data_IF_975661573879
#
_entry.id   IF_975661573879
#
_cell.length_a   1.000
_cell.length_b   1.000
_cell.length_c   1.000
_cell.angle_alpha   90.00
_cell.angle_beta   90.00
_cell.angle_gamma   90.00
#
_symmetry.space_group_name_H-M   'P 1'
#
loop_
_entity.id
_entity.type
_entity.pdbx_description
1 polymer ?
#
# COMPACT_ATOMS: atom_id res chain seq x y z
N UNK A 1 -33.82 -54.08 0.28
CA UNK A 1 -33.22 -53.65 -0.97
C UNK A 1 -33.50 -52.01 -0.80
N UNK A 2 -31.76 -51.30 -1.16
CA UNK A 2 -30.90 -52.04 -1.15
C UNK A 2 -29.99 -50.99 -1.46
N UNK A 3 -29.41 -50.85 -0.32
CA UNK A 3 -28.15 -49.95 -0.28
C UNK A 3 -27.25 -50.01 -1.51
N UNK A 4 -26.82 -48.35 -1.16
CA UNK A 4 -25.23 -48.00 -2.22
C UNK A 4 -24.77 -47.13 -1.14
N UNK A 5 -23.70 -48.22 -0.16
CA UNK A 5 -22.47 -47.88 -0.25
C UNK A 5 -21.66 -47.02 -1.51
N UNK A 6 -21.09 -45.88 -0.88
CA UNK A 6 -19.32 -45.83 -1.93
C UNK A 6 -18.65 -45.26 -0.84
N UNK A 7 -17.63 -46.06 -0.95
CA UNK A 7 -16.27 -45.69 -0.20
C UNK A 7 -15.05 -45.89 -1.33
N UNK A 8 -14.55 -44.60 -1.01
CA UNK A 8 -12.91 -43.98 -1.72
C UNK A 8 -12.28 -43.80 -0.88
N UNK A 9 -11.89 -44.27 -0.16
CA UNK A 9 -10.39 -44.98 0.22
C UNK A 9 -9.59 -43.66 -0.06
N UNK A 10 -9.00 -43.88 0.94
CA UNK A 10 -7.68 -42.92 1.17
C UNK A 10 -6.56 -43.36 0.53
N UNK A 11 -5.90 -42.45 -0.03
CA UNK A 11 -4.42 -42.70 -0.50
C UNK A 11 -3.84 -42.36 -1.63
N UNK A 12 -3.74 -40.55 -1.70
CA UNK A 12 -2.74 -39.83 -2.66
C UNK A 12 -2.88 -38.50 -2.08
N UNK A 13 -2.73 -38.30 -0.72
CA UNK A 13 -2.97 -36.64 0.03
C UNK A 13 -1.58 -36.61 0.79
N UNK A 14 -0.21 -37.27 0.18
CA UNK A 14 1.05 -36.42 0.37
C UNK A 14 2.28 -36.67 -0.98
N UNK A 15 1.56 -35.52 -1.88
CA UNK A 15 2.34 -34.68 -2.86
C UNK A 15 2.02 -33.52 -3.42
N UNK A 16 2.99 -32.79 -3.70
CA UNK A 16 3.02 -31.30 -4.00
C UNK A 16 2.69 -30.00 -3.12
N UNK A 17 4.24 -30.48 -2.06
CA UNK A 17 4.49 -28.69 -1.78
C UNK A 17 5.86 -28.98 -2.31
N UNK A 18 6.12 -28.31 -3.33
CA UNK A 18 7.64 -27.82 -3.61
C UNK A 18 6.91 -26.61 -4.18
N UNK A 19 8.00 -25.90 -4.02
CA UNK A 19 7.91 -24.01 -4.82
C UNK A 19 8.88 -24.34 -5.99
N UNK A 20 8.01 -23.35 -7.03
CA UNK A 20 8.73 -23.15 -8.13
C UNK A 20 10.17 -22.66 -8.43
N UNK A 21 11.15 -23.54 -9.07
CA UNK A 21 12.51 -22.99 -9.09
C UNK A 21 12.89 -21.70 -9.91
N UNK A 22 13.16 -21.06 -9.32
CA UNK A 22 13.85 -19.54 -9.94
C UNK A 22 14.46 -20.13 -10.81
N UNK A 23 14.38 -19.18 -11.68
CA UNK A 23 15.05 -19.31 -13.30
C UNK A 23 16.29 -18.32 -13.45
N UNK A 24 17.29 -19.31 -13.35
CA UNK A 24 19.06 -18.25 -13.21
C UNK A 24 19.17 -17.73 -14.90
N UNK A 25 19.76 -16.27 -14.61
CA UNK A 25 19.66 -15.68 -15.87
C UNK A 25 21.62 -16.54 -16.24
N UNK A 26 21.72 -16.58 -17.34
CA UNK A 26 22.93 -17.61 -18.02
C UNK A 26 23.59 -16.20 -18.10
N UNK A 27 24.68 -16.07 -17.39
CA UNK A 27 26.04 -14.98 -17.75
C UNK A 27 27.01 -15.94 -18.66
N UNK A 28 27.10 -15.98 -19.94
CA UNK A 28 28.18 -16.50 -20.89
C UNK A 28 29.79 -15.82 -20.63
N UNK A 29 30.33 -16.67 -20.37
CA UNK A 29 32.14 -16.42 -20.15
C UNK A 29 32.54 -16.93 -21.78
N UNK A 30 33.33 -16.08 -22.20
CA UNK A 30 34.28 -17.08 -23.11
C UNK A 30 36.11 -16.54 -22.49
N UNK A 31 36.80 -17.38 -22.36
CA UNK A 31 38.04 -17.10 -22.09
C UNK A 31 39.22 -17.10 -22.93
N UNK A 32 40.28 -16.30 -22.29
CA UNK A 32 41.61 -17.41 -22.88
C UNK A 32 42.69 -16.09 -22.24
N UNK A 33 43.11 -16.84 -21.35
CA UNK A 33 44.70 -16.68 -20.63
C UNK A 33 45.67 -16.55 -21.82
N UNK A 34 46.98 -15.83 -22.13
CA UNK A 34 48.32 -16.43 -20.93
C UNK A 34 49.28 -15.18 -20.49
N UNK A 35 49.90 -15.32 -19.58
CA UNK A 35 51.71 -14.54 -19.56
C UNK A 35 51.95 -14.05 -18.39
N UNK A 36 52.67 -13.01 -17.86
CA UNK A 36 53.64 -14.07 -16.86
C UNK A 36 55.41 -13.09 -16.87
N UNK A 37 55.22 -12.84 -15.62
CA UNK A 37 56.36 -11.93 -15.10
C UNK A 37 56.23 -10.98 -14.87
N UNK A 38 56.89 -9.72 -14.54
CA UNK A 38 57.79 -9.82 -13.99
C UNK A 38 58.32 -9.08 -12.50
N UNK A 39 58.87 -9.62 -11.80
CA UNK A 39 59.60 -8.73 -10.67
C UNK A 39 60.01 -6.99 -10.40
N UNK A 40 59.75 -6.11 -9.98
CA UNK A 40 60.66 -5.37 -8.95
C UNK A 40 60.37 -3.77 -8.48
N UNK A 41 60.45 -4.00 -7.06
CA UNK A 41 60.65 -2.71 -5.84
C UNK A 41 59.62 -1.36 -5.66
N UNK A 42 59.44 -1.37 -4.40
CA UNK A 42 58.94 -0.25 -3.95
C UNK A 42 60.18 0.12 -3.40
N UNK A 43 59.69 1.93 -3.32
CA UNK A 43 58.68 2.42 -2.70
C UNK A 43 58.80 4.08 -3.00
N UNK A 44 57.45 4.89 -3.22
CA UNK A 44 58.12 6.52 -3.22
C UNK A 44 56.92 6.93 -3.60
N UNK A 45 55.74 6.47 -3.69
CA UNK A 45 54.75 7.01 -3.94
C UNK A 45 53.37 7.24 -2.16
N UNK A 46 53.57 7.14 -0.67
CA UNK A 46 52.97 6.64 0.31
C UNK A 46 52.91 8.20 0.83
N UNK A 47 53.47 9.53 0.09
CA UNK A 47 52.91 10.58 0.75
C UNK A 47 51.90 11.86 0.19
N UNK A 48 51.71 11.60 -1.15
CA UNK A 48 50.29 12.17 -1.38
C UNK A 48 48.82 11.97 -1.33
N UNK A 49 48.63 10.42 -0.87
CA UNK A 49 46.91 10.70 -0.65
C UNK A 49 46.63 10.48 0.42
N UNK A 50 47.32 10.98 1.92
CA UNK A 50 46.74 11.06 3.23
C UNK A 50 46.45 12.70 3.41
N UNK A 51 46.58 13.93 2.30
CA UNK A 51 45.90 15.01 2.90
C UNK A 51 44.94 15.17 1.83
N UNK A 52 44.34 14.43 1.06
CA UNK A 52 43.09 15.09 0.37
C UNK A 52 41.90 14.30 0.91
N UNK A 53 41.70 13.60 2.18
CA UNK A 53 41.15 13.11 3.23
C UNK A 53 40.37 14.03 4.33
N UNK A 54 40.54 14.79 4.10
CA UNK A 54 40.08 16.34 4.75
C UNK A 54 39.38 17.16 3.98
N UNK A 55 37.80 17.50 4.98
CA UNK A 55 37.08 18.31 4.17
C UNK A 55 36.36 17.85 2.39
N UNK A 56 35.65 17.10 2.62
CA UNK A 56 34.19 16.68 2.11
C UNK A 56 33.33 15.83 3.61
N UNK A 57 32.59 16.66 4.27
CA UNK A 57 31.30 15.66 4.54
C UNK A 57 30.28 16.15 3.73
N UNK A 58 30.25 15.11 2.29
CA UNK A 58 28.90 14.48 1.81
C UNK A 58 28.06 14.27 2.88
N UNK A 59 28.01 15.28 3.84
CA UNK A 59 26.58 15.71 4.42
C UNK A 59 25.46 15.82 3.54
N UNK A 60 24.68 14.81 2.84
CA UNK A 60 23.47 14.72 2.49
C UNK A 60 22.08 14.46 3.48
N UNK A 61 21.56 15.27 4.06
CA UNK A 61 20.88 15.50 4.95
C UNK A 61 19.49 16.01 4.17
N UNK A 62 19.61 15.97 2.60
CA UNK A 62 18.54 17.07 1.93
C UNK A 62 17.24 15.29 1.68
N UNK A 63 17.65 14.45 1.69
CA UNK A 63 16.39 13.29 1.46
C UNK A 63 15.42 13.08 2.57
N UNK A 64 16.03 13.03 3.79
CA UNK A 64 15.48 13.07 5.11
C UNK A 64 14.79 14.61 5.63
N UNK A 65 14.94 15.25 5.20
CA UNK A 65 14.58 16.61 5.83
C UNK A 65 12.99 16.70 5.26
N UNK A 66 13.26 16.61 3.88
CA UNK A 66 11.86 16.73 3.04
C UNK A 66 10.77 16.06 3.48
N UNK A 67 10.75 14.84 3.85
CA UNK A 67 9.87 14.16 4.93
C UNK A 67 9.31 14.77 6.23
N UNK A 68 10.37 15.40 7.02
CA UNK A 68 9.85 15.80 8.28
C UNK A 68 9.15 16.95 7.92
N UNK A 69 9.07 17.61 6.48
CA UNK A 69 8.28 18.78 6.95
C UNK A 69 7.19 18.42 5.93
N UNK A 70 6.76 17.59 5.85
CA UNK A 70 5.85 17.44 4.64
C UNK A 70 5.00 17.06 6.08
N UNK A 71 4.70 16.92 7.05
CA UNK A 71 3.85 16.43 7.89
C UNK A 71 3.41 17.62 9.37
N UNK A 72 4.33 18.30 9.53
CA UNK A 72 4.77 19.46 10.34
C UNK A 72 3.34 20.25 10.31
N UNK A 73 2.85 20.65 9.36
CA UNK A 73 1.56 21.45 9.48
C UNK A 73 0.51 20.51 9.96
N UNK A 74 0.48 19.24 9.70
CA UNK A 74 -1.12 18.62 10.30
C UNK A 74 -0.59 17.75 11.86
N UNK A 75 0.83 18.04 11.95
CA UNK A 75 1.07 17.72 13.19
C UNK A 75 0.91 19.14 14.35
N UNK A 76 1.29 19.51 13.83
CA UNK A 76 0.93 20.89 14.68
C UNK A 76 -0.63 21.25 14.85
N UNK A 77 -1.38 21.18 13.64
CA UNK A 77 -2.66 21.25 13.88
C UNK A 77 -3.72 19.99 14.71
N UNK A 78 -3.07 18.29 14.47
CA UNK A 78 -3.57 17.61 15.40
C UNK A 78 -3.07 18.39 17.28
N UNK A 79 -1.88 18.69 17.40
CA UNK A 79 -1.51 19.36 18.50
C UNK A 79 -2.23 20.11 18.85
N UNK A 80 -2.88 21.16 18.42
CA UNK A 80 -4.02 22.48 18.50
C UNK A 80 -5.07 21.82 19.07
N UNK A 81 -5.72 20.70 18.51
CA UNK A 81 -6.72 20.21 18.68
C UNK A 81 -7.32 18.56 19.41
N UNK A 82 -5.78 19.11 20.43
CA UNK A 82 -5.89 18.35 21.81
C UNK A 82 -5.15 16.83 21.73
N UNK A 83 -4.36 16.33 20.16
CA UNK A 83 -3.75 15.23 20.62
C UNK A 83 -2.36 15.34 21.33
N UNK A 84 -1.91 14.26 22.57
CA UNK A 84 -0.65 13.92 23.07
C UNK A 84 0.40 14.40 21.85
N UNK A 85 1.28 15.77 22.28
CA UNK A 85 2.39 15.59 21.64
C UNK A 85 3.84 14.72 20.99
N UNK A 86 4.09 13.88 22.73
CA UNK A 86 4.42 12.88 21.65
C UNK A 86 4.16 11.87 21.70
N UNK A 87 3.28 11.50 22.03
CA UNK A 87 2.30 10.17 21.23
C UNK A 87 2.45 10.54 19.57
N UNK A 88 1.93 12.02 19.11
CA UNK A 88 1.46 12.43 17.98
C UNK A 88 3.19 12.09 16.74
N UNK A 89 4.21 12.60 17.47
CA UNK A 89 5.29 13.06 17.00
C UNK A 89 6.11 11.77 16.69
N UNK A 90 5.53 10.54 17.80
CA UNK A 90 6.53 9.10 17.95
C UNK A 90 5.80 8.61 16.50
N UNK A 91 4.52 8.70 16.12
CA UNK A 91 3.65 7.95 15.18
C UNK A 91 4.33 8.56 14.42
N UNK A 92 4.54 9.56 13.75
CA UNK A 92 4.99 10.12 12.45
C UNK A 92 6.05 10.32 12.23
N UNK A 93 6.96 9.75 13.51
CA UNK A 93 8.73 9.60 13.04
C UNK A 93 8.32 8.00 11.85
N UNK A 94 7.99 6.99 12.47
CA UNK A 94 7.61 5.38 12.51
C UNK A 94 7.76 5.63 10.59
N UNK A 95 8.48 4.16 10.23
CA UNK A 95 9.27 4.18 8.66
C UNK A 95 8.11 3.78 8.03
N UNK A 96 6.87 3.38 8.46
CA UNK A 96 5.86 2.77 8.30
C UNK A 96 5.17 3.71 7.67
N UNK A 97 5.39 5.35 8.00
CA UNK A 97 4.10 5.81 8.26
C UNK A 97 5.08 7.12 6.82
N UNK A 98 4.39 6.75 6.12
CA UNK A 98 4.87 7.72 4.33
C UNK A 98 3.70 8.07 3.68
N UNK A 99 4.38 9.53 3.30
CA UNK A 99 3.66 10.52 2.58
C UNK A 99 3.51 10.01 1.05
N UNK A 100 2.22 9.85 0.42
CA UNK A 100 1.99 9.75 -0.68
C UNK A 100 1.00 10.76 -1.63
N UNK A 101 1.84 11.36 -2.34
CA UNK A 101 0.98 12.49 -3.04
C UNK A 101 0.48 12.45 -4.18
N UNK A 102 0.17 10.83 -4.58
CA UNK A 102 -0.58 10.40 -5.73
C UNK A 102 -2.09 10.52 -4.58
N UNK A 103 -2.28 10.31 -3.74
CA UNK A 103 -3.72 9.74 -3.16
C UNK A 103 -4.37 11.13 -3.54
N UNK A 104 -4.33 12.02 -2.93
CA UNK A 104 -5.67 13.67 -3.07
C UNK A 104 -5.66 13.25 -4.68
N UNK A 105 -4.58 13.65 -5.36
CA UNK A 105 -5.14 13.49 -7.27
C UNK A 105 -6.56 12.60 -7.67
N UNK A 106 -5.61 11.15 -7.11
CA UNK A 106 -6.87 9.81 -7.62
C UNK A 106 -7.81 10.31 -7.38
N UNK A 107 -8.32 10.60 -5.58
CA UNK A 107 -9.44 11.22 -5.30
C UNK A 107 -10.40 12.38 -5.81
N UNK A 108 -9.69 13.12 -6.60
CA UNK A 108 -9.92 14.40 -6.91
C UNK A 108 -10.18 14.16 -8.65
N UNK A 109 -9.48 13.29 -9.08
CA UNK A 109 -9.80 13.03 -10.56
C UNK A 109 -10.35 11.76 -11.00
N UNK A 110 -11.14 11.18 -10.33
CA UNK A 110 -12.06 10.31 -9.96
C UNK A 110 -13.22 10.46 -10.83
N UNK A 111 -13.53 9.98 -11.76
CA UNK A 111 -15.14 10.19 -12.66
C UNK A 111 -15.83 8.65 -12.42
N UNK A 112 -17.03 8.87 -12.04
CA UNK A 112 -17.85 7.53 -11.89
C UNK A 112 -18.30 6.86 -13.07
N UNK A 113 -18.43 6.00 -13.51
CA UNK A 113 -18.39 5.07 -14.72
C UNK A 113 -19.07 3.81 -14.37
N UNK A 114 -19.68 3.26 -15.55
CA UNK A 114 -20.79 1.81 -15.53
C UNK A 114 -20.35 1.29 -15.16
N UNK A 115 -20.56 0.60 -13.80
CA UNK A 115 -19.97 -0.62 -13.26
C UNK A 115 -20.32 -1.93 -14.18
N UNK A 116 -19.22 -2.67 -14.31
CA UNK A 116 -19.43 -3.94 -15.19
C UNK A 116 -19.29 -4.69 -13.49
N UNK A 117 -20.23 -5.40 -13.33
CA UNK A 117 -20.67 -6.22 -12.46
C UNK A 117 -20.43 -7.91 -12.78
N UNK A 118 -20.36 -7.71 -14.00
CA UNK A 118 -20.67 -9.19 -14.91
C UNK A 118 -19.12 -10.29 -14.38
N UNK A 119 -18.11 -9.19 -13.88
CA UNK A 119 -16.74 -9.97 -13.63
C UNK A 119 -16.94 -10.66 -12.32
N UNK A 120 -17.91 -10.40 -11.28
CA UNK A 120 -18.04 -11.19 -9.75
C UNK A 120 -19.23 -12.06 -10.28
N UNK A 121 -19.48 -12.32 -11.59
CA UNK A 121 -20.55 -14.17 -11.77
C UNK A 121 -19.57 -15.08 -12.19
N UNK A 122 -18.34 -14.59 -12.48
CA UNK A 122 -17.10 -15.79 -12.76
C UNK A 122 -17.19 -16.89 -11.82
N UNK A 123 -17.05 -18.20 -12.55
CA UNK A 123 -17.28 -19.17 -11.87
C UNK A 123 -16.57 -19.55 -10.94
N UNK A 124 -15.22 -19.15 -11.05
CA UNK A 124 -14.20 -18.89 -9.70
C UNK A 124 -14.23 -18.20 -8.18
N UNK A 125 -15.23 -17.16 -8.87
CA UNK A 125 -15.53 -16.24 -7.87
C UNK A 125 -16.91 -16.67 -6.81
N UNK A 126 -17.85 -17.22 -7.92
CA UNK A 126 -19.32 -17.96 -7.52
C UNK A 126 -18.90 -19.26 -6.68
N UNK A 127 -17.43 -20.26 -6.73
CA UNK A 127 -17.17 -20.92 -6.26
C UNK A 127 -16.42 -20.99 -4.90
N UNK A 128 -15.87 -19.56 -5.21
CA UNK A 128 -15.90 -19.11 -3.48
C UNK A 128 -16.75 -18.62 -2.52
N UNK A 129 -17.09 -17.97 -3.03
CA UNK A 129 -18.61 -17.23 -2.44
C UNK A 129 -19.33 -18.51 -1.49
N UNK A 130 -19.49 -19.68 -2.55
CA UNK A 130 -20.43 -20.85 -2.21
C UNK A 130 -19.48 -21.71 -1.03
N UNK A 131 -18.14 -21.89 -1.36
CA UNK A 131 -17.36 -22.53 -0.20
C UNK A 131 -17.36 -21.41 0.94
N UNK A 132 -17.46 -20.18 1.13
CA UNK A 132 -17.34 -19.07 2.09
C UNK A 132 -18.55 -19.47 2.92
N UNK A 133 -19.72 -19.56 2.33
CA UNK A 133 -20.83 -19.96 2.34
C UNK A 133 -20.91 -21.07 3.42
N UNK A 134 -20.54 -22.24 3.03
CA UNK A 134 -20.46 -23.42 3.38
C UNK A 134 -19.29 -23.57 4.45
N UNK A 135 -18.13 -22.92 4.79
CA UNK A 135 -17.16 -22.84 6.00
C UNK A 135 -17.84 -21.94 7.03
N UNK A 136 -18.71 -20.62 6.58
CA UNK A 136 -18.76 -19.88 7.96
C UNK A 136 -19.99 -20.45 8.18
N UNK A 137 -21.38 -21.33 8.11
CA UNK A 137 -22.53 -21.54 7.56
C UNK A 137 -23.28 -20.92 9.11
N UNK A 138 -22.53 -21.35 10.38
CA UNK A 138 -23.55 -20.92 11.48
C UNK A 138 -23.15 -19.75 12.43
N UNK A 139 -21.90 -19.40 11.88
CA UNK A 139 -21.57 -17.81 12.22
C UNK A 139 -23.07 -16.93 10.88
N UNK A 140 -22.93 -17.35 9.74
CA UNK A 140 -23.65 -16.65 8.80
C UNK A 140 -25.56 -16.43 9.20
N UNK A 141 -25.80 -17.57 9.53
CA UNK A 141 -27.15 -18.12 10.02
C UNK A 141 -27.20 -17.41 11.12
N UNK A 142 -26.54 -17.26 12.73
CA UNK A 142 -26.48 -16.21 14.04
C UNK A 142 -26.86 -14.55 13.14
N UNK A 143 -25.87 -14.52 12.71
CA UNK A 143 -26.02 -13.02 12.10
C UNK A 143 -27.06 -13.34 11.04
N UNK A 144 -27.75 -13.80 10.40
CA UNK A 144 -29.11 -13.66 9.68
C UNK A 144 -29.87 -13.52 10.88
N UNK A 145 -30.25 -14.23 12.04
CA UNK A 145 -31.06 -14.43 12.48
C UNK A 145 -31.05 -13.07 13.35
N UNK A 146 -30.11 -12.27 13.82
CA UNK A 146 -30.09 -11.18 14.41
C UNK A 146 -30.09 -9.85 13.81
N UNK A 147 -29.38 -10.04 12.67
CA UNK A 147 -29.78 -8.58 11.60
C UNK A 147 -30.77 -8.93 10.59
N UNK A 148 -31.16 -10.13 10.13
CA UNK A 148 -32.70 -10.20 9.37
C UNK A 148 -32.29 -9.83 7.85
N UNK A 149 -31.03 -10.01 7.62
CA UNK A 149 -30.55 -10.07 6.09
C UNK A 149 -29.86 -11.07 6.02
N UNK A 150 -30.43 -11.62 4.96
CA UNK A 150 -29.90 -12.83 4.55
C UNK A 150 -28.32 -13.00 4.23
N UNK A 151 -27.89 -14.30 4.50
CA UNK A 151 -26.59 -14.72 4.72
C UNK A 151 -25.69 -14.36 3.09
N UNK A 152 -26.40 -14.84 2.29
CA UNK A 152 -26.14 -14.75 0.65
C UNK A 152 -25.95 -13.06 -0.06
N UNK A 153 -26.90 -12.43 0.93
CA UNK A 153 -26.20 -10.81 0.21
C UNK A 153 -25.21 -10.54 1.08
N UNK A 154 -25.16 -10.71 2.41
CA UNK A 154 -23.91 -10.53 2.80
C UNK A 154 -22.76 -10.82 2.66
N UNK A 155 -22.55 -12.20 1.64
CA UNK A 155 -21.11 -12.73 1.01
C UNK A 155 -21.30 -11.90 -0.07
N UNK A 156 -22.35 -11.46 -0.72
CA UNK A 156 -22.19 -11.08 -2.00
C UNK A 156 -21.43 -9.79 -1.68
N UNK A 157 -21.88 -8.82 -0.37
CA UNK A 157 -21.08 -7.49 -0.36
C UNK A 157 -20.04 -8.13 -0.21
N UNK A 158 -19.52 -9.06 0.54
CA UNK A 158 -18.25 -9.10 1.12
C UNK A 158 -16.91 -9.45 -0.36
N UNK A 159 -17.69 -10.50 -1.33
CA UNK A 159 -17.52 -11.04 -2.24
C UNK A 159 -16.96 -9.72 -3.43
N UNK A 160 -17.78 -8.42 -3.43
CA UNK A 160 -17.95 -7.52 -4.19
C UNK A 160 -16.72 -6.31 -3.72
N UNK A 161 -16.56 -6.02 -2.13
CA UNK A 161 -15.61 -5.09 -1.71
C UNK A 161 -14.39 -5.91 -1.41
N UNK A 162 -13.62 -7.24 -1.14
CA UNK A 162 -12.26 -7.72 -0.71
C UNK A 162 -12.18 -9.19 -1.56
N UNK A 163 -13.24 -9.34 -2.15
CA UNK A 163 -13.33 -11.17 -2.80
C UNK A 163 -12.94 -11.83 -1.47
N UNK A 164 -13.68 -11.47 -0.60
CA UNK A 164 -14.00 -12.61 0.37
C UNK A 164 -12.68 -12.41 1.75
N UNK A 165 -12.03 -11.27 1.90
CA UNK A 165 -11.28 -10.85 2.58
C UNK A 165 -9.54 -11.34 1.74
N UNK A 166 -9.55 -11.48 0.41
CA UNK A 166 -8.53 -12.23 -0.06
C UNK A 166 -7.85 -10.55 -0.63
N UNK A 167 -8.36 -9.25 -0.53
CA UNK A 167 -7.84 -8.02 -1.33
C UNK A 167 -8.00 -7.26 -0.46
N UNK A 168 -7.78 -6.38 0.77
CA UNK A 168 -8.32 -5.14 1.26
C UNK A 168 -7.47 -4.01 1.08
N UNK A 169 -6.39 -4.22 0.02
CA UNK A 169 -6.04 -2.96 -0.62
C UNK A 169 -4.46 -2.52 -0.40
N UNK A 170 -3.44 -2.65 -1.06
CA UNK A 170 -2.01 -2.34 -0.80
C UNK A 170 -1.79 -1.30 0.52
N UNK A 171 -2.23 0.04 0.42
CA UNK A 171 -2.17 1.21 0.92
C UNK A 171 -2.31 0.72 2.50
N UNK A 172 -1.75 1.54 3.40
CA UNK A 172 -2.10 1.38 5.08
C UNK A 172 -3.17 2.71 5.08
N UNK A 173 -4.70 2.30 5.91
CA UNK A 173 -5.51 3.37 6.07
C UNK A 173 -4.66 4.56 6.64
N UNK A 174 -3.84 4.58 7.62
CA UNK A 174 -3.40 5.44 8.18
C UNK A 174 -2.61 6.52 7.52
N UNK A 175 -2.11 6.18 6.21
CA UNK A 175 -1.18 7.06 5.33
C UNK A 175 -1.91 7.26 4.23
N UNK A 176 -3.23 6.77 4.02
CA UNK A 176 -4.22 7.19 2.76
C UNK A 176 -4.64 8.50 3.66
N UNK A 177 -5.29 8.40 4.71
CA UNK A 177 -5.90 9.69 6.04
C UNK A 177 -5.16 11.29 5.84
N UNK A 178 -3.61 10.58 6.34
CA UNK A 178 -2.64 11.31 7.07
C UNK A 178 -1.97 12.29 5.38
N UNK A 179 -1.98 11.34 4.50
CA UNK A 179 -1.63 11.82 3.15
C UNK A 179 -2.21 12.90 2.16
N UNK A 180 -4.00 12.70 2.36
CA UNK A 180 -5.17 13.33 2.54
C UNK A 180 -4.87 14.22 3.05
N UNK A 181 -5.34 14.34 4.22
CA UNK A 181 -5.33 15.85 5.29
C UNK A 181 -4.55 16.44 5.39
N UNK A 182 -3.06 15.90 4.67
CA UNK A 182 -1.48 17.04 4.89
C UNK A 182 -1.76 17.41 3.15
N UNK A 183 -2.76 17.35 2.13
CA UNK A 183 -2.69 17.54 1.07
C UNK A 183 -4.16 19.19 1.08
N UNK A 184 -3.76 20.12 1.84
CA UNK A 184 -4.59 21.39 2.48
C UNK A 184 -4.76 22.25 0.89
N UNK A 185 -3.53 22.00 -0.02
CA UNK A 185 -3.92 23.01 -1.12
C UNK A 185 -3.13 22.92 -2.10
N UNK A 186 -4.17 23.19 -3.55
CA UNK A 186 -3.44 22.44 -5.12
C UNK A 186 -1.77 22.50 -4.87
N UNK A 187 -1.18 22.71 -4.61
CA UNK A 187 0.07 23.48 -5.10
C UNK A 187 1.15 22.18 -4.43
N UNK A 188 0.31 21.50 -3.53
CA UNK A 188 0.65 20.05 -3.00
C UNK A 188 0.88 18.87 -3.76
N UNK A 189 -0.33 19.28 -4.80
CA UNK A 189 -0.83 17.82 -5.47
C UNK A 189 -0.79 18.25 -6.96
N UNK A 190 -0.63 19.65 -7.52
CA UNK A 190 -0.94 20.11 -8.72
C UNK A 190 0.01 19.08 -9.86
N UNK A 191 1.25 18.79 -9.46
CA UNK A 191 2.20 17.72 -10.20
C UNK A 191 1.53 16.78 -10.48
N UNK A 192 0.61 16.08 -10.13
CA UNK A 192 -0.03 14.63 -10.24
C UNK A 192 -1.37 14.69 -10.24
N UNK A 193 -1.91 15.78 -10.56
CA UNK A 193 -2.89 16.01 -10.92
C UNK A 193 -3.35 16.37 -12.33
N UNK A 194 -3.92 15.75 -13.24
CA UNK A 194 -4.69 15.73 -14.77
C UNK A 194 -4.63 17.30 -15.24
N UNK A 195 -4.22 17.45 -16.22
CA UNK A 195 -4.11 19.15 -16.91
C UNK A 195 -5.11 20.00 -17.19
N UNK A 196 -6.18 18.89 -16.87
CA UNK A 196 -7.02 19.06 -17.66
C UNK A 196 -8.09 20.05 -16.16
N UNK A 197 -7.55 19.50 -15.25
CA UNK A 197 -7.79 20.15 -13.97
C UNK A 197 -7.73 21.24 -13.47
N UNK A 198 -6.45 22.00 -14.09
CA UNK A 198 -5.81 22.78 -14.02
C UNK A 198 -6.42 24.23 -14.26
N UNK A 199 -7.54 23.82 -15.75
CA UNK A 199 -7.84 24.86 -16.14
C UNK A 199 -9.04 25.90 -15.50
N UNK A 200 -8.69 27.14 -15.84
CA UNK A 200 -8.96 27.91 -14.57
C UNK A 200 -11.17 28.17 -14.30
N UNK A 201 -11.26 26.93 -15.71
CA UNK A 201 -12.99 26.60 -15.49
C UNK A 201 -13.41 25.46 -14.28
N UNK A 202 -12.28 24.50 -14.33
CA UNK A 202 -12.36 23.34 -13.29
C UNK A 202 -12.05 23.38 -12.12
N UNK A 203 -11.09 24.80 -11.74
CA UNK A 203 -9.80 24.96 -10.53
C UNK A 203 -11.05 25.48 -9.45
N UNK A 204 -11.38 26.35 -9.66
CA UNK A 204 -12.12 26.60 -8.11
C UNK A 204 -12.86 25.20 -7.71
N UNK A 205 -13.89 24.55 -7.97
CA UNK A 205 -14.51 23.26 -7.78
C UNK A 205 -13.38 22.47 -7.36
N UNK A 206 -12.34 22.21 -8.01
CA UNK A 206 -11.11 20.94 -7.63
C UNK A 206 -10.67 21.56 -6.18
N UNK A 207 -10.26 22.63 -6.00
CA UNK A 207 -9.75 23.22 -4.83
C UNK A 207 -10.77 23.37 -3.95
N UNK A 208 -12.45 23.77 -3.95
CA UNK A 208 -13.51 23.24 -2.76
C UNK A 208 -13.04 21.78 -2.53
N UNK A 209 -12.80 20.98 -3.55
CA UNK A 209 -13.13 19.22 -3.44
C UNK A 209 -12.32 18.35 -2.64
N UNK A 210 -10.99 19.84 -3.00
CA UNK A 210 -9.54 19.41 -2.37
C UNK A 210 -9.82 19.27 -0.92
N UNK A 211 -10.27 20.99 -0.62
CA UNK A 211 -10.56 21.43 1.33
C UNK A 211 -11.67 20.54 1.54
N UNK A 212 -12.52 20.41 1.06
CA UNK A 212 -13.93 19.30 1.59
C UNK A 212 -13.08 17.86 1.99
N UNK A 213 -12.24 17.60 1.42
CA UNK A 213 -11.58 16.06 1.32
C UNK A 213 -10.71 16.04 2.56
N UNK A 214 -9.74 17.08 1.98
CA UNK A 214 -8.89 16.96 3.17
C UNK A 214 -9.25 17.57 4.60
N UNK A 215 -10.24 17.87 4.87
CA UNK A 215 -10.80 18.35 6.35
C UNK A 215 -11.77 16.88 6.63
N UNK A 216 -11.75 16.49 5.45
CA UNK A 216 -12.62 15.16 5.90
C UNK A 216 -11.26 13.72 6.46
N UNK A 217 -10.94 13.98 5.54
CA UNK A 217 -9.82 12.86 5.86
C UNK A 217 -9.19 12.89 7.34
N UNK A 218 -8.70 14.13 7.89
CA UNK A 218 -8.18 14.76 9.07
C UNK A 218 -9.06 14.17 9.95
N UNK A 219 -10.68 14.88 10.10
CA UNK A 219 -11.60 13.76 10.79
C UNK A 219 -11.38 12.35 11.40
N UNK A 220 -11.22 12.26 9.91
CA UNK A 220 -11.22 10.33 9.79
C UNK A 220 -9.96 10.20 10.60
N UNK A 221 -8.82 10.98 10.35
CA UNK A 221 -7.28 10.33 11.34
C UNK A 221 -7.50 10.30 12.50
N UNK A 222 -7.83 11.81 13.25
CA UNK A 222 -8.32 12.02 14.66
C UNK A 222 -9.53 10.98 14.78
N UNK A 223 -10.24 10.43 14.05
CA UNK A 223 -11.09 9.35 15.11
C UNK A 223 -10.53 7.98 14.82
N UNK A 224 -9.39 7.65 14.02
CA UNK A 224 -8.16 6.61 13.99
C UNK A 224 -7.61 6.61 15.05
N UNK A 225 -6.78 7.84 15.58
CA UNK A 225 -6.12 7.70 16.53
C UNK A 225 -6.47 7.69 17.95
N UNK A 226 -7.89 8.19 17.94
CA UNK A 226 -8.46 8.36 19.44
C UNK A 226 -8.90 6.91 19.66
N UNK A 227 -9.22 6.01 18.79
CA UNK A 227 -10.41 4.66 18.78
C UNK A 227 -9.42 3.33 18.40
N UNK A 228 -7.80 3.71 18.07
CA UNK A 228 -7.07 2.25 17.72
C UNK A 228 -6.15 2.09 18.61
#
# INVERSE_FOLDING_TARGET
MTTLKNKANGDNFLKIIQPPKLCRLKHEKSGNNPMAGWVKSLPALLIVFVLSFLICPISCPASKAVNASVWEPLIEHLIEDGEDEATIRSIFTRREVQFNPRVMPRKLSHKESKLDYSKFLRPERLSRASAFLDTHKELLIRIEGEYGVPKEIKVAILLVETDLGRYLGPDRAFNILASMAAATDIDRVKLWLPPELLKSTEREHVEKKLKDKSQWAYEELRALLIYS
#
